data_IF_827716645231
#
_entry.id   IF_827716645231
#
_cell.length_a   1.000
_cell.length_b   1.000
_cell.length_c   1.000
_cell.angle_alpha   90.00
_cell.angle_beta   90.00
_cell.angle_gamma   90.00
#
_symmetry.space_group_name_H-M   'P 1'
#
loop_
_entity.id
_entity.type
_entity.pdbx_description
1 polymer ?
#
# COMPACT_ATOMS: atom_id res chain seq x y z
N UNK A 1 -11.02 31.61 -19.50
CA UNK A 1 -11.00 30.42 -20.39
C UNK A 1 -12.41 29.96 -21.34
N UNK A 2 -12.08 29.81 -22.28
CA UNK A 2 -13.11 29.31 -23.35
C UNK A 2 -13.36 27.99 -23.36
N UNK A 3 -14.73 27.70 -23.76
CA UNK A 3 -15.33 26.59 -24.30
C UNK A 3 -14.83 25.92 -25.24
N UNK A 4 -13.52 25.00 -25.01
CA UNK A 4 -13.41 24.68 -26.54
C UNK A 4 -15.06 24.04 -27.14
N UNK A 5 -14.92 24.37 -28.34
CA UNK A 5 -16.34 23.70 -29.05
C UNK A 5 -16.13 21.81 -28.96
N UNK A 6 -17.53 21.89 -28.98
CA UNK A 6 -17.80 20.16 -29.00
C UNK A 6 -17.64 19.51 -29.78
N UNK A 7 -16.65 20.19 -31.42
CA UNK A 7 -16.40 19.77 -32.31
C UNK A 7 -15.21 19.28 -32.29
N UNK A 8 -14.16 19.88 -31.40
CA UNK A 8 -12.50 19.59 -31.23
C UNK A 8 -13.00 18.73 -30.43
N UNK A 9 -13.35 18.24 -29.22
CA UNK A 9 -13.31 17.04 -28.72
C UNK A 9 -14.10 16.34 -29.31
N UNK A 10 -14.90 15.84 -30.43
CA UNK A 10 -15.73 14.78 -31.29
C UNK A 10 -14.34 14.45 -32.16
N UNK A 11 -13.72 15.26 -32.68
CA UNK A 11 -12.75 15.18 -33.37
C UNK A 11 -11.31 14.60 -32.31
N UNK A 12 -11.00 14.93 -31.32
CA UNK A 12 -10.28 13.94 -30.36
C UNK A 12 -10.69 12.58 -30.39
N UNK A 13 -11.74 12.06 -29.62
CA UNK A 13 -12.27 11.04 -29.18
C UNK A 13 -12.75 10.42 -31.03
N UNK A 14 -12.86 10.65 -31.82
CA UNK A 14 -12.86 9.71 -33.14
C UNK A 14 -11.10 9.22 -33.59
N UNK A 15 -10.45 9.71 -33.36
CA UNK A 15 -8.99 9.64 -33.37
C UNK A 15 -8.44 8.95 -32.23
N UNK A 16 -9.25 9.14 -31.29
CA UNK A 16 -8.62 8.04 -29.82
C UNK A 16 -9.04 6.43 -30.52
N UNK A 17 -10.66 6.26 -31.15
CA UNK A 17 -11.22 5.21 -31.48
C UNK A 17 -10.48 5.04 -32.70
N UNK A 18 -9.58 5.67 -33.03
CA UNK A 18 -9.42 5.10 -34.53
C UNK A 18 -7.99 4.50 -33.94
N UNK A 19 -7.50 4.38 -32.43
CA UNK A 19 -5.86 4.11 -32.41
C UNK A 19 -4.68 5.24 -32.80
N UNK A 20 -5.21 6.63 -32.19
CA UNK A 20 -3.92 7.39 -32.09
C UNK A 20 -3.72 7.03 -30.73
N UNK A 21 -2.58 7.43 -30.55
CA UNK A 21 -1.90 7.76 -29.52
C UNK A 21 -1.76 9.21 -29.19
N UNK A 22 -1.66 9.87 -30.23
CA UNK A 22 -1.41 12.08 -29.92
C UNK A 22 -2.30 12.51 -29.40
N UNK A 23 -3.70 12.13 -29.72
CA UNK A 23 -5.09 12.35 -29.02
C UNK A 23 -5.32 12.34 -27.65
N UNK A 24 -4.50 11.01 -27.20
CA UNK A 24 -4.69 10.62 -25.28
C UNK A 24 -3.55 11.47 -24.98
N UNK A 25 -2.28 11.94 -25.47
CA UNK A 25 -1.04 13.04 -24.42
C UNK A 25 -1.91 14.33 -24.57
N UNK A 26 -2.97 15.02 -25.70
CA UNK A 26 -3.52 16.15 -25.60
C UNK A 26 -4.42 16.31 -24.90
N UNK A 27 -5.41 15.51 -24.33
CA UNK A 27 -6.13 15.09 -23.63
C UNK A 27 -5.72 15.32 -21.90
N UNK A 28 -4.44 14.59 -22.23
CA UNK A 28 -3.66 14.73 -20.62
C UNK A 28 -2.97 15.73 -20.04
N UNK A 29 -2.91 16.67 -21.29
CA UNK A 29 -2.23 18.14 -21.35
C UNK A 29 -3.70 19.24 -21.08
N UNK A 30 -4.48 19.11 -22.00
CA UNK A 30 -5.74 19.98 -21.71
C UNK A 30 -6.88 19.18 -21.65
N UNK A 31 -7.51 19.22 -20.53
CA UNK A 31 -9.06 18.52 -20.20
C UNK A 31 -10.06 19.41 -20.76
N UNK A 32 -10.51 19.11 -21.56
CA UNK A 32 -12.16 19.53 -21.45
C UNK A 32 -13.01 19.28 -20.33
N UNK A 33 -13.66 20.33 -20.25
CA UNK A 33 -14.79 20.13 -19.00
C UNK A 33 -16.05 19.39 -19.60
N UNK A 34 -16.75 18.80 -18.56
CA UNK A 34 -17.44 17.70 -18.95
C UNK A 34 -17.49 16.58 -19.92
N UNK A 35 -15.98 16.00 -20.52
CA UNK A 35 -15.94 15.29 -21.32
C UNK A 35 -15.58 13.53 -20.87
N UNK A 36 -15.74 13.15 -19.50
CA UNK A 36 -15.41 12.33 -18.86
C UNK A 36 -15.59 11.49 -18.84
N UNK A 37 -17.13 11.13 -19.45
CA UNK A 37 -17.68 10.14 -19.62
C UNK A 37 -17.39 9.55 -21.06
N UNK A 38 -17.78 10.74 -22.08
CA UNK A 38 -17.57 10.43 -23.58
C UNK A 38 -15.58 10.37 -23.58
N UNK A 39 -15.11 10.59 -22.87
CA UNK A 39 -13.15 10.20 -23.25
C UNK A 39 -13.15 8.73 -22.87
N UNK A 40 -13.54 8.05 -21.39
CA UNK A 40 -14.03 6.94 -20.85
C UNK A 40 -14.33 5.80 -21.92
N UNK A 41 -15.90 6.04 -22.31
CA UNK A 41 -16.00 5.48 -23.67
C UNK A 41 -15.35 5.04 -24.59
N UNK A 42 -14.56 6.02 -25.00
CA UNK A 42 -13.60 5.92 -25.83
C UNK A 42 -12.01 5.24 -25.75
N UNK A 43 -11.57 5.57 -24.36
CA UNK A 43 -10.86 4.96 -23.66
C UNK A 43 -10.72 3.40 -23.59
N UNK A 44 -11.68 3.08 -23.20
CA UNK A 44 -12.16 1.77 -22.65
C UNK A 44 -12.72 0.84 -24.25
N UNK A 45 -12.79 1.69 -25.40
CA UNK A 45 -12.71 0.95 -26.25
C UNK A 45 -10.87 -0.03 -26.86
N UNK A 46 -10.60 0.88 -26.72
CA UNK A 46 -9.05 0.86 -26.79
C UNK A 46 -8.32 -0.38 -25.30
N UNK A 47 -8.71 -0.14 -24.33
CA UNK A 47 -8.56 -1.23 -23.11
C UNK A 47 -9.32 -2.77 -23.50
N UNK A 48 -10.36 -2.64 -24.20
CA UNK A 48 -11.57 -3.51 -24.95
C UNK A 48 -10.67 -4.48 -25.94
N UNK A 49 -10.04 -3.93 -26.54
CA UNK A 49 -9.29 -4.75 -27.55
C UNK A 49 -8.85 -6.26 -27.52
N UNK A 50 -9.24 -7.39 -28.39
CA UNK A 50 -9.21 -8.59 -27.71
C UNK A 50 -7.66 -8.90 -27.72
N UNK A 51 -7.23 -9.85 -26.91
CA UNK A 51 -6.15 -10.21 -25.53
C UNK A 51 -5.26 -10.52 -27.15
N UNK A 52 -4.71 -9.70 -27.76
CA UNK A 52 -3.02 -10.17 -28.09
C UNK A 52 -2.22 -11.07 -27.00
N UNK A 53 -1.79 -12.19 -27.76
CA UNK A 53 -0.96 -12.51 -26.61
C UNK A 53 0.38 -11.78 -25.82
N UNK A 54 0.83 -11.90 -25.11
CA UNK A 54 1.99 -10.80 -24.52
C UNK A 54 3.21 -10.87 -25.57
N UNK A 55 3.57 -11.61 -26.14
CA UNK A 55 4.18 -11.62 -26.99
C UNK A 55 4.51 -11.40 -28.50
N UNK A 56 3.35 -10.38 -28.81
CA UNK A 56 2.56 -9.50 -29.89
C UNK A 56 2.42 -8.56 -29.91
N UNK A 57 2.61 -8.01 -28.96
CA UNK A 57 2.49 -6.35 -28.11
C UNK A 57 4.07 -5.62 -28.73
N UNK A 58 3.69 -4.80 -29.72
CA UNK A 58 5.24 -3.79 -30.05
C UNK A 58 5.44 -2.59 -29.07
N UNK A 59 6.34 -1.86 -28.82
CA UNK A 59 6.62 -0.92 -27.73
C UNK A 59 4.98 0.37 -28.07
N UNK A 60 5.12 0.43 -29.32
CA UNK A 60 3.46 1.42 -29.55
C UNK A 60 2.72 1.22 -28.72
N UNK A 61 2.26 0.15 -29.01
CA UNK A 61 0.49 -1.30 -28.16
C UNK A 61 1.06 -0.44 -26.72
N UNK A 62 1.88 -0.56 -26.10
CA UNK A 62 2.62 -0.39 -24.76
C UNK A 62 1.73 0.95 -24.30
N UNK A 63 3.14 2.00 -25.14
CA UNK A 63 2.93 3.35 -25.13
C UNK A 63 1.15 4.04 -25.13
N UNK A 64 0.52 3.37 -25.97
CA UNK A 64 -0.96 3.69 -26.44
C UNK A 64 -1.81 3.08 -25.33
N UNK A 65 -1.58 1.70 -24.32
CA UNK A 65 -2.38 1.20 -23.27
C UNK A 65 -1.86 2.41 -22.43
N UNK A 66 -0.72 2.46 -21.87
CA UNK A 66 -0.55 3.57 -20.96
C UNK A 66 -0.70 4.62 -20.81
N UNK A 67 -1.14 5.36 -22.33
CA UNK A 67 -1.58 6.70 -21.99
C UNK A 67 -3.30 6.42 -22.00
N UNK A 68 -3.60 5.52 -22.21
CA UNK A 68 -5.29 4.97 -22.22
C UNK A 68 -5.61 4.97 -20.41
N UNK A 69 -4.74 4.00 -19.94
CA UNK A 69 -4.85 3.96 -18.52
C UNK A 69 -4.68 5.49 -17.57
N UNK A 70 -3.89 6.41 -18.27
CA UNK A 70 -3.42 7.51 -17.52
C UNK A 70 -4.73 8.58 -17.56
N UNK A 71 -5.44 8.25 -18.81
CA UNK A 71 -6.78 9.47 -19.19
C UNK A 71 -7.66 8.25 -18.28
N UNK A 72 -7.79 7.24 -18.34
CA UNK A 72 -8.97 6.55 -17.72
C UNK A 72 -8.72 7.04 -16.41
N UNK A 73 -7.36 7.06 -15.44
CA UNK A 73 -7.56 7.44 -14.16
C UNK A 73 -7.91 9.23 -13.86
N UNK A 74 -7.36 9.70 -14.81
CA UNK A 74 -8.01 11.42 -14.80
C UNK A 74 -9.43 11.58 -14.84
N UNK A 75 -10.00 11.03 -16.06
CA UNK A 75 -11.05 10.85 -16.15
C UNK A 75 -12.00 10.35 -14.64
N UNK A 76 -12.13 9.59 -14.19
CA UNK A 76 -11.95 9.28 -12.89
C UNK A 76 -11.92 10.05 -11.78
N UNK A 77 -10.69 10.97 -11.51
CA UNK A 77 -10.78 11.97 -10.89
C UNK A 77 -11.91 12.72 -10.99
N UNK A 78 -11.61 13.28 -12.47
CA UNK A 78 -12.59 14.56 -13.01
C UNK A 78 -14.05 14.62 -12.58
N UNK A 79 -14.75 13.27 -12.73
CA UNK A 79 -16.15 12.71 -12.29
C UNK A 79 -16.37 12.29 -10.59
N UNK A 80 -15.17 12.42 -9.82
CA UNK A 80 -15.13 12.37 -8.66
C UNK A 80 -15.19 13.41 -7.88
N UNK A 81 -14.20 14.54 -8.41
CA UNK A 81 -14.32 15.72 -7.71
C UNK A 81 -15.64 16.98 -7.95
N UNK A 82 -15.30 16.88 -9.31
CA UNK A 82 -16.22 18.00 -10.22
C UNK A 82 -17.39 17.81 -10.51
N UNK A 83 -17.99 16.53 -10.72
CA UNK A 83 -19.20 16.28 -11.04
C UNK A 83 -19.92 14.84 -10.66
N UNK A 84 -20.17 15.10 -8.94
CA UNK A 84 -20.88 13.66 -8.41
C UNK A 84 -22.18 12.86 -9.35
N UNK A 85 -22.13 13.65 -10.05
CA UNK A 85 -23.47 13.54 -10.84
C UNK A 85 -23.04 12.22 -12.30
N UNK A 86 -22.03 12.43 -12.14
CA UNK A 86 -20.88 11.41 -13.30
C UNK A 86 -20.59 10.63 -12.90
N UNK A 87 -20.48 10.36 -11.24
CA UNK A 87 -19.87 9.00 -10.59
C UNK A 87 -20.55 7.81 -11.59
N UNK A 88 -21.94 8.07 -10.79
CA UNK A 88 -22.69 6.89 -11.29
C UNK A 88 -22.82 6.07 -12.74
N UNK A 89 -22.83 6.90 -13.96
CA UNK A 89 -22.70 6.79 -15.15
C UNK A 89 -21.13 5.78 -15.18
N UNK A 90 -20.28 6.50 -14.66
CA UNK A 90 -19.45 6.19 -15.17
C UNK A 90 -18.98 5.12 -14.22
N UNK A 91 -19.37 4.47 -12.99
CA UNK A 91 -19.38 3.53 -12.38
C UNK A 91 -19.48 2.27 -13.33
N UNK A 92 -20.87 2.29 -13.87
CA UNK A 92 -21.32 1.65 -14.58
C UNK A 92 -20.60 0.95 -15.81
N UNK A 93 -20.06 2.03 -16.47
CA UNK A 93 -19.09 1.53 -17.87
C UNK A 93 -17.95 0.96 -17.31
N UNK A 94 -17.22 0.78 -15.97
CA UNK A 94 -16.24 0.11 -15.55
C UNK A 94 -16.44 -0.69 -15.13
N UNK A 95 -17.21 -1.24 -14.28
CA UNK A 95 -17.82 -2.51 -14.13
C UNK A 95 -17.19 -3.62 -14.94
N UNK A 96 -17.85 -3.87 -16.02
CA UNK A 96 -17.95 -5.03 -16.91
C UNK A 96 -16.59 -5.32 -17.27
N UNK A 97 -15.77 -4.02 -17.34
CA UNK A 97 -14.59 -3.93 -17.64
C UNK A 97 -13.36 -4.20 -16.78
N UNK A 98 -13.23 -4.28 -15.35
CA UNK A 98 -12.51 -4.37 -14.12
C UNK A 98 -11.25 -5.13 -14.42
N UNK A 99 -11.69 -6.34 -15.03
CA UNK A 99 -10.90 -7.30 -15.20
C UNK A 99 -9.83 -7.57 -15.94
N UNK A 100 -10.66 -6.70 -17.41
CA UNK A 100 -9.53 -6.30 -18.38
C UNK A 100 -9.13 -5.24 -18.36
N UNK A 101 -9.17 -3.66 -17.58
CA UNK A 101 -8.75 -2.93 -17.14
C UNK A 101 -7.36 -3.66 -16.30
N UNK A 102 -7.62 -4.00 -15.25
CA UNK A 102 -6.13 -4.73 -14.22
C UNK A 102 -5.92 -5.95 -15.41
N UNK A 103 -5.85 -6.72 -16.36
CA UNK A 103 -4.84 -7.38 -17.13
C UNK A 103 -4.35 -6.49 -17.98
N UNK A 104 -4.91 -5.43 -18.91
CA UNK A 104 -3.74 -4.21 -18.96
C UNK A 104 -2.63 -3.52 -18.01
N UNK A 105 -3.28 -3.23 -16.76
CA UNK A 105 -2.06 -2.84 -15.73
C UNK A 105 -1.10 -3.84 -15.19
N UNK A 106 -1.51 -5.06 -15.65
CA UNK A 106 -0.44 -5.92 -15.18
C UNK A 106 0.57 -6.04 -16.49
N UNK A 107 0.08 -6.43 -17.78
CA UNK A 107 0.48 -6.34 -19.05
C UNK A 107 1.70 -4.80 -18.80
N UNK A 108 1.43 -3.72 -18.49
CA UNK A 108 2.25 -2.56 -18.36
C UNK A 108 3.50 -2.95 -18.11
N UNK A 109 3.17 -2.86 -16.41
CA UNK A 109 3.90 -3.70 -14.81
C UNK A 109 4.73 -4.52 -15.68
N UNK A 110 4.57 -5.35 -16.36
CA UNK A 110 5.31 -6.92 -16.42
C UNK A 110 6.45 -6.05 -18.04
N UNK A 111 5.87 -5.38 -18.54
CA UNK A 111 6.50 -4.73 -20.07
C UNK A 111 7.79 -3.64 -19.10
N UNK A 112 7.31 -2.53 -18.43
CA UNK A 112 8.32 -1.85 -17.97
C UNK A 112 9.14 -2.51 -17.06
N UNK A 113 8.66 -3.73 -16.23
CA UNK A 113 9.64 -4.10 -15.74
C UNK A 113 10.95 -5.14 -16.21
N UNK A 114 10.42 -5.20 -17.71
CA UNK A 114 11.42 -6.26 -18.41
C UNK A 114 12.39 -5.53 -19.34
N UNK A 115 11.82 -4.41 -19.18
CA UNK A 115 12.66 -3.07 -20.96
C UNK A 115 13.72 -2.79 -20.07
N UNK A 116 13.75 -2.70 -18.88
CA UNK A 116 15.05 -2.00 -18.09
C UNK A 116 16.88 -2.64 -18.24
N UNK A 117 16.48 -3.78 -19.06
CA UNK A 117 17.72 -4.70 -19.69
C UNK A 117 18.03 -4.64 -21.11
N UNK A 118 17.31 -3.53 -21.69
CA UNK A 118 17.51 -3.65 -22.99
C UNK A 118 18.38 -1.97 -23.37
N UNK A 119 18.58 -1.06 -22.80
CA UNK A 119 18.93 0.26 -23.25
C UNK A 119 19.93 0.96 -21.93
N UNK A 120 20.71 0.06 -21.06
CA UNK A 120 21.35 0.20 -20.04
C UNK A 120 23.00 0.56 -20.47
N UNK A 121 22.97 1.22 -21.62
CA UNK A 121 24.67 1.08 -22.33
C UNK A 121 24.44 2.91 -23.35
N UNK A 122 24.00 3.43 -22.41
CA UNK A 122 23.98 5.07 -23.12
C UNK A 122 24.70 5.67 -21.45
N UNK A 123 26.21 5.85 -21.43
CA UNK A 123 27.13 6.99 -20.70
C UNK A 123 26.27 8.15 -20.80
N UNK A 124 25.48 8.40 -20.20
CA UNK A 124 25.35 9.89 -20.47
C UNK A 124 25.80 10.64 -18.87
N UNK A 125 27.23 10.76 -18.48
CA UNK A 125 27.89 11.90 -17.54
C UNK A 125 27.42 13.20 -17.88
N UNK A 126 26.09 13.71 -17.95
CA UNK A 126 25.89 14.72 -17.17
C UNK A 126 26.15 15.61 -15.94
N UNK A 127 26.81 16.04 -16.02
CA UNK A 127 27.17 17.25 -14.85
C UNK A 127 26.47 17.76 -14.04
N UNK A 128 25.96 17.62 -12.96
CA UNK A 128 25.42 17.75 -12.08
C UNK A 128 25.22 19.36 -11.59
N UNK A 129 24.34 20.04 -11.99
CA UNK A 129 23.87 21.23 -11.18
C UNK A 129 23.30 21.29 -10.36
N UNK A 130 23.13 22.06 -9.04
CA UNK A 130 22.89 21.83 -7.52
C UNK A 130 21.48 21.67 -6.78
N UNK A 131 20.30 21.57 -7.93
CA UNK A 131 19.50 21.66 -7.84
C UNK A 131 18.43 20.61 -8.40
N UNK A 132 18.80 19.58 -8.25
CA UNK A 132 18.67 18.53 -8.85
C UNK A 132 17.59 17.82 -7.56
N UNK A 133 15.86 17.76 -7.77
CA UNK A 133 15.24 17.17 -6.88
C UNK A 133 15.45 15.40 -6.83
N UNK A 134 15.79 15.09 -5.87
CA UNK A 134 16.01 13.78 -5.67
C UNK A 134 15.00 12.60 -6.16
N UNK A 135 14.03 13.00 -6.80
CA UNK A 135 12.98 12.06 -7.86
C UNK A 135 13.70 11.31 -9.30
N UNK A 136 14.73 12.05 -9.20
CA UNK A 136 15.11 12.41 -10.88
C UNK A 136 16.51 11.70 -11.18
N UNK A 137 16.13 10.43 -10.32
CA UNK A 137 17.14 9.24 -10.48
C UNK A 137 16.25 7.64 -10.12
N UNK A 138 15.21 8.01 -10.23
CA UNK A 138 14.35 6.69 -10.22
C UNK A 138 14.36 5.63 -11.45
N UNK A 139 15.02 4.54 -11.49
CA UNK A 139 15.03 3.89 -12.79
C UNK A 139 13.68 3.50 -13.66
N UNK A 140 13.55 3.74 -15.02
CA UNK A 140 12.07 3.99 -15.38
C UNK A 140 11.32 2.51 -14.82
N UNK A 141 11.54 1.30 -15.03
CA UNK A 141 11.50 0.39 -14.72
C UNK A 141 10.20 0.41 -13.25
N UNK A 142 11.19 1.06 -11.99
CA UNK A 142 10.31 1.60 -10.45
C UNK A 142 9.42 2.57 -10.72
N UNK A 143 9.45 3.47 -11.72
CA UNK A 143 8.36 4.33 -12.18
C UNK A 143 7.39 3.79 -12.81
N UNK A 144 7.59 2.72 -13.68
CA UNK A 144 6.32 2.17 -14.20
C UNK A 144 5.54 1.13 -13.11
N UNK A 145 6.26 0.84 -11.85
CA UNK A 145 6.05 -0.26 -10.76
C UNK A 145 4.95 0.82 -10.15
N UNK A 146 5.24 2.10 -9.45
CA UNK A 146 4.47 2.73 -8.94
C UNK A 146 3.18 3.47 -9.43
N UNK A 147 3.37 4.00 -10.81
CA UNK A 147 2.35 4.24 -12.01
C UNK A 147 1.43 3.36 -11.64
N UNK A 148 1.23 1.78 -12.02
CA UNK A 148 0.83 0.63 -12.46
C UNK A 148 0.17 0.64 -11.18
N UNK A 149 0.70 0.86 -9.90
CA UNK A 149 0.52 0.63 -8.57
C UNK A 149 -0.73 1.64 -8.04
N UNK A 150 -0.67 3.34 -8.25
CA UNK A 150 -1.37 4.67 -8.60
C UNK A 150 -2.71 3.88 -9.12
N UNK A 151 -2.75 3.44 -10.36
CA UNK A 151 -3.85 3.45 -11.31
C UNK A 151 -4.78 2.49 -10.33
N UNK A 152 -3.91 1.27 -9.93
CA UNK A 152 -4.71 0.28 -9.51
C UNK A 152 -5.51 0.88 -8.12
N UNK A 153 -4.81 1.75 -7.31
CA UNK A 153 -5.44 2.42 -5.70
C UNK A 153 -6.86 3.64 -6.48
N UNK A 154 -6.42 3.74 -7.39
CA UNK A 154 -7.27 4.53 -8.42
C UNK A 154 -8.92 3.89 -8.36
N UNK A 155 -9.14 2.70 -9.02
CA UNK A 155 -9.89 2.15 -9.55
C UNK A 155 -10.17 1.65 -8.41
N UNK A 156 -9.74 0.79 -7.68
CA UNK A 156 -10.08 0.98 -5.86
C UNK A 156 -10.86 1.68 -4.93
N UNK A 157 -10.50 2.54 -4.96
CA UNK A 157 -10.61 3.75 -4.49
C UNK A 157 -11.84 5.01 -5.02
N UNK A 158 -12.33 4.50 -6.53
CA UNK A 158 -13.29 5.42 -7.42
C UNK A 158 -14.68 4.61 -6.44
N UNK A 159 -15.29 4.05 -6.67
CA UNK A 159 -16.77 3.05 -6.13
C UNK A 159 -16.57 2.14 -5.63
N UNK A 160 -17.57 2.03 -4.20
CA UNK A 160 -17.07 0.86 -3.52
C UNK A 160 -17.84 -0.09 -4.09
N UNK A 161 -18.59 0.03 -5.20
CA UNK A 161 -18.90 -1.18 -6.48
C UNK A 161 -17.66 -1.55 -6.93
N UNK A 162 -16.71 -1.01 -7.43
CA UNK A 162 -15.68 -1.10 -8.48
C UNK A 162 -14.56 -2.02 -7.23
N UNK A 163 -14.34 -1.73 -6.24
CA UNK A 163 -13.31 -2.32 -4.79
C UNK A 163 -14.14 -3.47 -4.72
N UNK A 164 -15.59 -4.02 -4.65
CA UNK A 164 -16.05 -5.25 -4.43
C UNK A 164 -16.02 -6.41 -5.36
N UNK A 165 -16.17 -5.91 -6.72
CA UNK A 165 -15.59 -6.41 -8.01
C UNK A 165 -14.62 -6.73 -7.88
N UNK A 166 -13.56 -6.20 -7.96
CA UNK A 166 -12.23 -6.10 -7.84
C UNK A 166 -11.68 -7.43 -6.45
N UNK A 167 -12.00 -7.16 -5.56
CA UNK A 167 -11.80 -8.06 -4.37
C UNK A 167 -11.82 -9.27 -5.05
N UNK A 168 -13.48 -9.38 -5.34
CA UNK A 168 -13.51 -10.75 -6.04
C UNK A 168 -13.19 -11.67 -7.41
N UNK A 169 -11.97 -10.42 -7.46
CA UNK A 169 -11.45 -10.62 -9.32
C UNK A 169 -10.13 -11.87 -9.27
N UNK A 170 -10.03 -12.87 -9.73
CA UNK A 170 -8.48 -13.42 -9.94
C UNK A 170 -7.75 -12.78 -10.39
N UNK A 171 -7.81 -12.02 -11.46
CA UNK A 171 -7.09 -11.16 -11.76
C UNK A 171 -6.32 -10.28 -11.50
N UNK A 172 -7.31 -9.46 -10.48
CA UNK A 172 -6.92 -8.51 -9.63
C UNK A 172 -6.47 -8.92 -8.44
N UNK A 173 -6.41 -10.41 -7.77
CA UNK A 173 -5.73 -10.95 -7.13
C UNK A 173 -4.24 -10.90 -7.72
N UNK A 174 -4.42 -12.13 -8.53
CA UNK A 174 -2.74 -11.78 -9.31
C UNK A 174 -2.03 -10.94 -9.43
N UNK A 175 -2.67 -9.76 -10.03
CA UNK A 175 -1.44 -8.38 -10.01
C UNK A 175 -1.22 -7.88 -8.39
N UNK A 176 -2.35 -8.03 -7.65
CA UNK A 176 -2.00 -7.60 -6.50
C UNK A 176 -0.63 -8.33 -5.88
N UNK A 177 -0.72 -9.31 -6.02
CA UNK A 177 0.51 -10.59 -5.80
C UNK A 177 1.33 -10.11 -6.09
N UNK A 178 1.67 -9.72 -7.48
CA UNK A 178 2.90 -9.49 -8.53
C UNK A 178 3.38 -8.13 -7.90
N UNK A 179 2.43 -7.10 -7.38
CA UNK A 179 2.67 -5.85 -6.92
C UNK A 179 3.24 -5.70 -5.29
N UNK A 180 2.65 -6.58 -4.55
CA UNK A 180 3.00 -6.83 -3.43
C UNK A 180 4.90 -7.75 -2.96
N UNK A 181 4.60 -8.11 -4.36
CA UNK A 181 6.38 -8.61 -4.06
C UNK A 181 7.12 -8.21 -5.37
N UNK A 182 7.32 -6.76 -5.53
CA UNK A 182 8.05 -5.72 -6.36
C UNK A 182 8.96 -5.69 -5.07
N UNK A 183 10.21 -5.96 -5.73
CA UNK A 183 11.39 -5.38 -5.30
C UNK A 183 12.36 -5.27 -5.86
N UNK A 184 13.40 -3.99 -5.59
CA UNK A 184 14.21 -3.47 -6.26
C UNK A 184 15.15 -4.36 -6.85
N UNK A 185 15.88 -4.26 -8.32
CA UNK A 185 16.48 -5.64 -8.86
C UNK A 185 17.75 -5.29 -7.69
N UNK A 186 18.88 -4.36 -7.30
CA UNK A 186 20.06 -4.24 -7.21
C UNK A 186 20.03 -4.87 -5.69
N UNK A 187 19.25 -4.23 -4.96
CA UNK A 187 19.31 -4.54 -3.50
C UNK A 187 18.44 -5.59 -2.72
N UNK A 188 17.17 -6.27 -3.65
CA UNK A 188 16.19 -7.20 -3.44
C UNK A 188 15.89 -6.99 -2.33
N UNK A 189 15.56 -5.74 -2.44
CA UNK A 189 13.86 -4.87 -0.76
C UNK A 189 13.09 -4.98 -1.44
N UNK A 190 12.04 -4.83 -0.52
CA UNK A 190 10.74 -4.50 -1.01
C UNK A 190 10.84 -3.02 -1.80
N UNK A 191 9.90 -3.05 -2.84
CA UNK A 191 10.10 -1.46 -3.22
C UNK A 191 9.17 -0.50 -2.01
N UNK A 192 9.72 0.84 -2.08
CA UNK A 192 8.64 1.40 -0.78
C UNK A 192 9.26 2.87 -1.12
N UNK A 193 7.68 3.72 -0.91
CA UNK A 193 8.21 5.35 -1.24
C UNK A 193 8.64 5.53 -2.44
N UNK A 194 8.38 5.90 -3.60
CA UNK A 194 8.73 5.76 -4.81
C UNK A 194 8.06 7.15 -5.48
N UNK A 195 7.26 7.57 -4.99
CA UNK A 195 5.98 8.35 -5.53
C UNK A 195 6.67 9.84 -5.95
N UNK A 196 6.94 10.08 -7.03
CA UNK A 196 7.53 11.30 -7.69
C UNK A 196 7.35 12.62 -7.16
N UNK A 197 6.74 12.89 -6.14
CA UNK A 197 6.79 13.82 -5.10
C UNK A 197 5.89 14.01 -3.90
N UNK A 198 6.11 14.83 -2.88
CA UNK A 198 5.67 14.87 -1.79
C UNK A 198 4.28 14.94 -1.47
N UNK A 199 3.05 15.66 -2.38
CA UNK A 199 2.10 15.95 -2.88
C UNK A 199 1.24 14.35 -3.42
N UNK A 200 1.94 14.07 -4.50
CA UNK A 200 1.48 12.79 -4.77
C UNK A 200 1.40 11.68 -3.71
N UNK A 201 2.48 11.51 -2.97
CA UNK A 201 2.86 10.28 -1.79
C UNK A 201 1.80 10.49 -0.63
N UNK A 202 1.58 12.09 -0.54
CA UNK A 202 0.64 12.14 0.74
C UNK A 202 -0.97 12.06 0.52
N UNK A 203 -1.19 11.97 -1.00
CA UNK A 203 -2.58 11.09 -1.23
C UNK A 203 -2.26 9.50 -0.99
N UNK A 204 -1.45 9.10 -1.67
CA UNK A 204 -1.62 7.56 -2.04
C UNK A 204 -0.46 6.63 -1.18
N UNK A 205 -0.22 7.89 0.12
CA UNK A 205 0.75 6.56 0.52
C UNK A 205 2.63 6.20 -0.46
N UNK A 206 2.51 5.15 -0.11
CA UNK A 206 3.36 4.27 -0.88
C UNK A 206 2.31 3.22 -1.93
N UNK A 207 2.14 3.48 -2.96
CA UNK A 207 1.16 3.00 -3.64
C UNK A 207 1.17 1.72 -3.84
N UNK A 208 2.18 0.43 -3.28
CA UNK A 208 2.12 -0.79 -3.49
C UNK A 208 1.21 -1.14 -2.11
N UNK A 209 2.18 -0.65 -1.17
CA UNK A 209 1.53 -0.34 0.58
C UNK A 209 -0.64 -0.58 0.59
N UNK A 210 -1.00 0.79 -0.13
CA UNK A 210 -2.32 1.23 -0.36
C UNK A 210 -3.16 0.41 -0.89
N UNK A 211 -2.45 0.45 -2.14
CA UNK A 211 -3.33 -0.58 -3.15
C UNK A 211 -3.73 -2.46 -2.24
N UNK A 212 -2.66 -3.06 -1.50
CA UNK A 212 -2.79 -4.08 -0.72
C UNK A 212 -3.89 -4.03 0.19
N UNK A 213 -3.43 -2.76 1.01
CA UNK A 213 -4.70 -2.51 1.87
C UNK A 213 -6.05 -2.15 1.75
N UNK A 214 -6.40 -1.45 0.61
CA UNK A 214 -7.73 -1.30 0.02
C UNK A 214 -7.89 -2.72 -0.73
N UNK A 215 -6.99 -3.21 -1.19
CA UNK A 215 -7.85 -4.90 -1.78
C UNK A 215 -8.02 -5.97 -0.79
N UNK A 216 -7.19 -5.84 0.42
CA UNK A 216 -7.81 -7.07 1.49
C UNK A 216 -8.46 -6.47 2.36
N UNK A 217 -8.65 -5.63 2.63
CA UNK A 217 -9.55 -4.76 3.56
C UNK A 217 -10.88 -4.57 3.53
N UNK A 218 -11.25 -5.31 4.39
CA UNK A 218 -12.91 -6.06 5.38
C UNK A 218 -13.28 -6.65 4.10
N UNK A 219 -12.71 -7.63 3.33
CA UNK A 219 -12.56 -8.44 2.32
C UNK A 219 -11.84 -10.34 2.84
N UNK A 220 -12.75 -11.00 3.36
CA UNK A 220 -12.72 -12.31 3.83
C UNK A 220 -12.31 -12.68 2.26
N UNK A 221 -12.64 -12.79 0.97
CA UNK A 221 -12.63 -13.39 0.04
C UNK A 221 -11.24 -12.79 -0.01
N UNK A 222 -11.18 -11.65 -0.58
CA UNK A 222 -10.11 -10.89 -0.87
C UNK A 222 -8.73 -11.27 -0.22
N UNK A 223 -8.45 -11.21 0.96
CA UNK A 223 -7.77 -12.22 1.71
C UNK A 223 -6.99 -13.32 1.18
N UNK A 224 -8.10 -13.99 1.27
CA UNK A 224 -8.06 -15.58 0.99
C UNK A 224 -7.67 -15.52 -0.46
N UNK A 225 -8.54 -15.10 -1.46
CA UNK A 225 -7.69 -14.71 -2.82
C UNK A 225 -6.25 -14.55 -2.87
N UNK A 226 -5.64 -13.85 -2.15
CA UNK A 226 -4.66 -13.04 -2.01
C UNK A 226 -3.66 -14.60 -1.28
N UNK A 227 -3.59 -14.77 -0.50
CA UNK A 227 -3.36 -15.77 -0.05
C UNK A 227 -3.19 -17.24 -0.73
N UNK A 228 -4.01 -18.03 -1.77
CA UNK A 228 -4.15 -18.60 -2.99
C UNK A 228 -3.41 -18.20 -3.38
N UNK A 229 -3.15 -17.08 -3.95
CA UNK A 229 -1.51 -16.54 -5.35
C UNK A 229 -0.73 -16.15 -5.02
N UNK A 230 0.02 -15.99 -3.42
CA UNK A 230 1.09 -15.69 -3.24
C UNK A 230 1.93 -16.42 -3.63
N UNK A 231 1.66 -17.73 -3.24
CA UNK A 231 2.62 -18.90 -3.79
C UNK A 231 1.64 -19.64 -4.20
N UNK A 232 1.01 -20.21 -5.60
CA UNK A 232 0.13 -21.09 -6.39
C UNK A 232 0.92 -21.96 -6.25
N UNK A 233 1.69 -23.07 -6.31
CA UNK A 233 2.68 -24.17 -6.00
C UNK A 233 3.29 -24.52 -4.60
N UNK A 234 2.87 -23.97 -3.44
CA UNK A 234 3.23 -24.19 -2.08
C UNK A 234 1.79 -24.77 -1.04
N UNK A 235 2.04 -25.25 -0.22
CA UNK A 235 1.40 -25.57 0.65
C UNK A 235 0.88 -23.83 1.60
N UNK A 236 0.02 -24.28 2.47
CA UNK A 236 -1.07 -23.20 3.02
C UNK A 236 -0.17 -22.56 3.80
N UNK A 237 1.41 -23.82 4.46
CA UNK A 237 2.33 -23.19 5.57
C UNK A 237 3.63 -22.45 4.91
N UNK A 238 3.78 -22.71 3.57
CA UNK A 238 4.93 -21.94 2.78
C UNK A 238 4.31 -20.10 2.49
N UNK A 239 3.21 -20.59 2.05
CA UNK A 239 2.11 -19.28 1.52
C UNK A 239 2.06 -18.18 2.89
N UNK A 240 1.67 -18.69 3.84
CA UNK A 240 1.62 -18.17 5.05
C UNK A 240 2.97 -17.84 5.69
N UNK A 241 3.69 -18.55 5.67
CA UNK A 241 5.19 -18.08 5.96
C UNK A 241 5.66 -16.66 4.81
N UNK A 242 5.49 -16.95 3.42
CA UNK A 242 5.98 -16.15 2.72
C UNK A 242 5.52 -14.40 2.94
N UNK A 243 3.70 -14.70 3.38
CA UNK A 243 2.92 -13.48 3.76
C UNK A 243 3.74 -12.72 4.89
N UNK A 244 3.84 -13.28 6.11
CA UNK A 244 4.64 -12.93 6.83
C UNK A 244 6.46 -12.26 6.80
N UNK A 245 7.11 -13.13 6.00
CA UNK A 245 8.35 -12.95 5.69
C UNK A 245 8.67 -11.61 4.65
N UNK A 246 7.85 -11.10 3.82
CA UNK A 246 7.30 -10.28 2.70
C UNK A 246 6.80 -8.72 4.10
N UNK A 247 6.28 -9.26 4.67
CA UNK A 247 5.48 -8.69 5.47
C UNK A 247 6.62 -7.36 6.57
N UNK A 248 7.60 -8.54 7.09
CA UNK A 248 8.47 -8.15 7.82
C UNK A 248 9.49 -7.04 7.52
N UNK A 249 9.51 -7.73 5.65
CA UNK A 249 10.81 -6.91 4.98
C UNK A 249 9.68 -5.44 4.24
N UNK A 250 9.18 -5.23 4.37
CA UNK A 250 8.86 -4.31 4.10
C UNK A 250 8.31 -2.83 5.64
N UNK A 251 8.35 -3.53 6.50
CA UNK A 251 8.25 -2.81 8.26
C UNK A 251 9.78 -2.34 8.22
N UNK A 252 10.99 -3.65 7.81
CA UNK A 252 12.14 -2.49 8.17
C UNK A 252 12.35 -1.84 6.77
N UNK A 253 12.29 -2.18 5.98
CA UNK A 253 11.85 -1.04 4.83
C UNK A 253 11.62 0.48 5.17
N UNK A 254 10.62 0.80 6.04
CA UNK A 254 9.68 2.35 6.51
C UNK A 254 10.36 2.19 7.79
N UNK A 255 11.34 1.26 8.45
CA UNK A 255 11.89 1.18 9.63
C UNK A 255 13.06 2.19 9.12
N UNK A 256 14.10 1.75 8.32
CA UNK A 256 15.04 2.44 7.31
C UNK A 256 14.75 3.44 6.73
N UNK A 257 13.86 4.34 6.67
CA UNK A 257 13.45 5.61 5.83
C UNK A 257 12.69 6.47 6.94
N UNK A 258 12.60 5.89 8.33
CA UNK A 258 12.66 7.10 9.43
C UNK A 258 14.03 7.19 9.72
N UNK A 259 14.44 5.92 9.90
CA UNK A 259 16.11 6.18 10.28
C UNK A 259 16.74 7.15 9.59
N UNK A 260 16.89 6.83 8.49
CA UNK A 260 17.35 7.99 7.29
C UNK A 260 16.51 9.17 7.14
N UNK A 261 15.60 9.21 7.35
CA UNK A 261 14.64 10.32 7.00
C UNK A 261 14.47 10.71 5.56
N UNK A 262 14.05 9.71 4.81
CA UNK A 262 14.01 9.87 3.65
C UNK A 262 12.60 10.50 3.09
N UNK A 263 11.78 10.32 4.33
CA UNK A 263 10.61 11.02 3.83
C UNK A 263 9.58 11.77 4.91
N UNK A 264 8.76 12.39 4.57
CA UNK A 264 8.14 12.89 5.79
C UNK A 264 7.60 11.82 6.43
N UNK A 265 7.21 12.23 7.96
CA UNK A 265 7.07 10.78 9.18
C UNK A 265 5.85 11.06 8.96
N UNK A 266 5.11 11.64 8.61
CA UNK A 266 3.17 11.09 8.94
C UNK A 266 3.24 10.54 7.66
N UNK A 267 3.82 9.82 6.64
CA UNK A 267 3.50 9.71 5.11
C UNK A 267 3.79 8.10 5.92
N UNK A 268 5.51 8.08 6.26
CA UNK A 268 5.80 6.86 6.23
C UNK A 268 5.19 5.85 7.82
N UNK A 269 4.17 6.77 8.52
CA UNK A 269 3.32 6.59 9.82
C UNK A 269 1.97 6.20 9.12
N UNK A 270 1.66 6.67 8.19
CA UNK A 270 0.29 6.41 7.35
C UNK A 270 0.68 4.93 6.93
N UNK A 271 1.89 4.20 6.47
CA UNK A 271 2.19 3.19 5.81
C UNK A 271 2.39 1.92 6.67
N UNK A 272 2.73 2.32 8.23
CA UNK A 272 2.94 1.61 8.80
C UNK A 272 1.52 1.10 9.80
N UNK A 273 0.74 2.52 9.77
CA UNK A 273 -0.73 2.13 10.79
C UNK A 273 -1.01 0.57 9.35
N UNK A 274 -1.28 1.27 7.86
CA UNK A 274 -2.07 0.45 6.85
C UNK A 274 -1.51 -0.77 7.01
N UNK A 275 -0.08 -1.44 7.25
CA UNK A 275 0.24 -2.73 7.06
C UNK A 275 0.11 -3.16 7.97
N UNK A 276 -0.27 -2.94 9.48
CA UNK A 276 -0.32 -3.34 10.45
C UNK A 276 -1.78 -4.17 11.19
N UNK A 277 -2.51 -2.85 10.08
CA UNK A 277 -4.23 -3.02 10.16
C UNK A 277 -4.49 -4.01 9.52
N UNK A 278 -3.74 -4.06 8.06
CA UNK A 278 -4.63 -5.17 7.09
C UNK A 278 -3.54 -6.32 7.52
N UNK A 279 -2.18 -6.52 8.22
CA UNK A 279 -1.82 -8.21 9.04
C UNK A 279 -3.11 -8.53 10.22
N UNK A 280 -3.49 -7.48 10.60
CA UNK A 280 -4.67 -7.86 11.89
C UNK A 280 -5.62 -8.37 11.18
N UNK A 281 -6.19 -7.95 10.16
CA UNK A 281 -7.45 -8.70 9.59
C UNK A 281 -7.23 -9.49 8.78
N UNK A 282 -5.73 -10.06 8.33
CA UNK A 282 -5.11 -11.37 7.99
C UNK A 282 -4.98 -12.18 9.41
N UNK A 283 -4.64 -11.78 10.49
CA UNK A 283 -4.76 -13.04 11.59
C UNK A 283 -6.31 -13.29 12.26
N UNK A 284 -7.24 -12.20 11.61
CA UNK A 284 -8.74 -12.25 12.40
C UNK A 284 -9.10 -13.50 11.67
N UNK A 285 -9.03 -13.70 10.55
CA UNK A 285 -8.90 -15.00 9.32
C UNK A 285 -9.19 -16.24 10.46
N UNK A 286 -8.39 -16.69 11.38
CA UNK A 286 -8.06 -17.52 12.11
C UNK A 286 -7.29 -18.64 11.50
N UNK A 287 -6.69 -18.45 10.11
CA UNK A 287 -6.16 -19.24 9.41
C UNK A 287 -4.94 -19.98 10.27
N UNK A 288 -4.63 -21.05 10.71
CA UNK A 288 -3.82 -21.79 11.50
C UNK A 288 -2.22 -21.72 10.87
N UNK A 289 -2.45 -21.61 9.86
CA UNK A 289 -0.93 -21.51 9.39
C UNK A 289 -0.59 -20.22 9.48
N UNK A 290 -1.23 -18.99 8.89
CA UNK A 290 -0.74 -17.69 9.17
C UNK A 290 -0.95 -17.28 10.72
N UNK A 291 -1.19 -17.79 11.82
CA UNK A 291 -1.02 -17.69 13.27
C UNK A 291 0.16 -18.14 13.65
N UNK A 292 0.63 -19.44 13.01
CA UNK A 292 1.68 -20.17 13.44
C UNK A 292 2.64 -19.66 12.41
N UNK A 293 2.68 -19.10 11.34
CA UNK A 293 3.58 -18.23 10.64
C UNK A 293 4.18 -16.89 11.20
N UNK A 294 2.76 -16.33 11.63
CA UNK A 294 2.60 -14.59 12.90
C UNK A 294 3.72 -14.79 13.95
N UNK A 295 3.44 -16.07 14.70
CA UNK A 295 3.93 -16.44 15.81
C UNK A 295 5.46 -16.88 15.52
N UNK A 296 5.78 -17.42 14.76
CA UNK A 296 7.20 -18.65 14.37
C UNK A 296 8.08 -17.53 13.52
N UNK A 297 7.51 -16.30 13.80
CA UNK A 297 8.29 -15.00 12.70
C UNK A 297 8.55 -13.74 13.82
N UNK A 298 9.91 -13.18 13.91
CA UNK A 298 9.73 -11.94 14.22
C UNK A 298 8.95 -10.52 14.17
N UNK A 299 7.73 -10.88 13.58
CA UNK A 299 6.95 -9.67 12.88
C UNK A 299 6.69 -8.92 14.32
N UNK A 300 6.25 -9.73 15.25
CA UNK A 300 6.09 -8.35 16.38
C UNK A 300 7.03 -7.48 17.02
N UNK A 301 8.45 -8.38 17.02
CA UNK A 301 9.57 -7.51 17.12
C UNK A 301 9.83 -6.58 16.06
N UNK A 302 9.52 -6.66 15.21
CA UNK A 302 9.79 -6.00 13.95
C UNK A 302 8.87 -5.10 13.50
N UNK A 303 7.86 -4.83 14.04
CA UNK A 303 6.80 -4.01 13.85
C UNK A 303 6.98 -2.91 14.45
N UNK A 304 7.12 -3.53 16.01
CA UNK A 304 7.55 -2.64 17.52
C UNK A 304 8.82 -1.79 17.05
N UNK A 305 9.91 -2.11 16.63
CA UNK A 305 11.10 -1.67 15.90
C UNK A 305 10.93 -0.42 14.94
N UNK A 306 10.08 -0.53 14.14
CA UNK A 306 9.86 -0.01 12.56
C UNK A 306 8.55 1.69 13.99
N UNK A 307 7.70 1.22 15.06
CA UNK A 307 7.13 2.41 15.40
C UNK A 307 7.90 2.78 16.04
N UNK A 308 9.07 2.54 17.27
CA UNK A 308 9.96 2.99 17.67
C UNK A 308 11.10 4.11 16.81
N UNK A 309 11.51 3.79 15.40
CA UNK A 309 11.89 4.36 14.58
C UNK A 309 11.10 5.53 14.73
N UNK A 310 9.94 5.69 14.24
CA UNK A 310 8.40 6.75 13.53
C UNK A 310 8.58 7.45 15.01
N UNK A 311 8.85 6.90 16.30
CA UNK A 311 8.28 7.51 17.25
C UNK A 311 9.49 8.61 17.46
N UNK A 312 10.77 8.24 17.43
CA UNK A 312 11.75 9.29 17.80
C UNK A 312 12.34 10.45 16.07
N UNK A 313 12.38 9.43 15.06
CA UNK A 313 11.81 10.56 13.77
C UNK A 313 10.89 11.44 14.64
N UNK A 314 9.56 11.46 14.59
CA UNK A 314 8.46 12.70 15.45
C UNK A 314 9.34 13.24 16.22
N UNK A 315 9.67 13.49 17.61
CA UNK A 315 10.29 13.61 18.56
C UNK A 315 11.13 14.70 17.98
N UNK A 316 11.77 14.07 16.99
CA UNK A 316 13.26 15.33 16.48
C UNK A 316 12.33 16.39 15.83
N UNK A 317 11.40 16.29 15.56
CA UNK A 317 10.73 17.07 14.26
C UNK A 317 9.93 18.34 15.54
N UNK A 318 9.83 17.76 16.75
CA UNK A 318 9.52 19.05 17.60
C UNK A 318 8.01 19.03 17.24
N UNK A 319 6.79 18.70 16.80
CA UNK A 319 5.64 18.71 16.69
C UNK A 319 4.97 17.58 17.72
N UNK A 320 4.79 18.06 18.73
CA UNK A 320 4.16 17.47 19.94
C UNK A 320 2.97 16.49 19.93
N UNK A 321 1.70 16.98 18.89
CA UNK A 321 0.80 16.95 18.60
C UNK A 321 0.89 15.15 17.54
N UNK A 322 1.93 15.71 16.86
CA UNK A 322 2.31 14.22 15.96
C UNK A 322 2.95 12.68 16.69
N UNK A 323 3.35 12.73 17.65
CA UNK A 323 3.17 12.19 18.88
C UNK A 323 2.58 11.22 19.14
N UNK A 324 1.13 11.43 19.27
CA UNK A 324 -0.52 11.13 19.24
C UNK A 324 -0.20 9.85 18.71
N UNK A 325 -0.15 9.96 17.00
CA UNK A 325 -0.24 9.07 16.05
C UNK A 325 0.78 8.21 16.11
N UNK A 326 1.81 7.79 17.53
CA UNK A 326 2.64 7.04 17.51
C UNK A 326 1.76 6.06 18.55
N UNK A 327 0.92 6.19 19.88
CA UNK A 327 0.19 6.01 20.48
C UNK A 327 -1.04 4.92 19.82
N UNK A 328 -1.90 5.92 18.78
CA UNK A 328 -2.99 5.20 17.97
C UNK A 328 -2.43 4.30 17.58
N UNK A 329 -1.06 4.19 16.68
CA UNK A 329 -0.80 2.98 16.09
C UNK A 329 -0.26 1.78 17.10
N UNK A 330 0.06 1.79 18.38
CA UNK A 330 0.05 0.77 19.08
C UNK A 330 -1.23 0.41 20.17
N UNK A 331 -2.35 1.18 20.19
CA UNK A 331 -3.21 0.53 20.96
C UNK A 331 -4.19 -0.93 20.55
N UNK A 332 -4.16 -0.83 19.08
CA UNK A 332 -4.85 -1.87 18.49
C UNK A 332 -4.04 -3.18 18.95
N UNK A 333 -2.65 -2.94 18.20
CA UNK A 333 -1.68 -4.08 17.86
C UNK A 333 -1.54 -4.71 19.66
N UNK A 334 -1.32 -4.04 20.73
CA UNK A 334 -0.82 -4.32 22.22
C UNK A 334 -2.23 -5.18 22.88
N UNK A 335 -3.30 -4.28 22.39
CA UNK A 335 -5.07 -5.65 22.78
C UNK A 335 -5.06 -6.23 22.31
N UNK A 336 -4.81 -6.91 20.95
CA UNK A 336 -5.43 -7.73 20.09
C UNK A 336 -4.21 -8.82 19.74
N UNK A 337 -3.25 -8.64 19.94
CA UNK A 337 -2.18 -9.53 19.47
C UNK A 337 -1.82 -10.60 20.57
N UNK A 338 -1.34 -10.31 21.39
CA UNK A 338 -1.17 -11.28 23.21
C UNK A 338 -2.51 -12.32 23.02
N UNK A 339 -4.03 -11.82 22.45
CA UNK A 339 -5.03 -12.56 22.92
C UNK A 339 -5.39 -13.52 21.47
N UNK A 340 -4.20 -13.48 20.50
CA UNK A 340 -4.47 -14.37 19.24
C UNK A 340 -4.19 -15.72 19.61
N UNK A 341 -4.48 -16.85 18.68
CA UNK A 341 -4.78 -17.89 19.12
C UNK A 341 -3.23 -18.82 18.97
N UNK A 342 -2.25 -19.56 19.53
CA UNK A 342 -1.43 -20.39 18.76
C UNK A 342 0.15 -19.59 19.70
N UNK A 343 0.15 -18.86 20.47
CA UNK A 343 1.28 -18.39 21.19
C UNK A 343 0.71 -17.91 22.94
N UNK A 344 1.66 -18.34 23.55
CA UNK A 344 0.90 -17.69 24.81
C UNK A 344 0.95 -16.44 24.82
N UNK A 345 0.54 -15.32 25.48
CA UNK A 345 0.49 -14.16 25.83
C UNK A 345 1.76 -13.55 26.30
N UNK A 346 1.99 -14.44 26.95
CA UNK A 346 3.69 -13.48 27.66
C UNK A 346 4.81 -13.36 26.57
N UNK A 347 4.88 -14.87 25.28
CA UNK A 347 5.65 -15.06 24.22
C UNK A 347 5.52 -13.43 23.64
N UNK A 348 4.54 -13.10 23.39
CA UNK A 348 3.50 -12.14 22.52
C UNK A 348 3.92 -11.04 22.99
N UNK A 349 3.91 -10.89 24.51
CA UNK A 349 4.41 -9.32 25.20
C UNK A 349 6.05 -9.20 25.22
N UNK A 350 6.45 -10.26 25.69
CA UNK A 350 8.40 -10.34 25.78
C UNK A 350 9.09 -9.80 24.75
N UNK A 351 8.13 -10.30 22.96
CA UNK A 351 8.55 -9.83 21.93
C UNK A 351 8.22 -8.44 21.74
N UNK A 352 6.78 -8.02 22.28
CA UNK A 352 6.73 -6.04 21.95
C UNK A 352 7.67 -5.43 23.09
N UNK A 353 7.88 -6.00 24.07
CA UNK A 353 9.27 -5.22 25.03
C UNK A 353 10.37 -5.00 24.74
N UNK A 354 10.71 -6.44 23.97
CA UNK A 354 12.61 -6.37 23.07
C UNK A 354 11.99 -6.01 22.06
N UNK A 355 11.46 -5.46 21.40
CA UNK A 355 10.60 -4.94 19.81
C UNK A 355 10.69 -3.33 20.49
N UNK A 356 11.04 -3.24 21.56
CA UNK A 356 10.93 -1.72 21.92
C UNK A 356 9.64 -0.68 22.77
N UNK A 357 8.95 -1.83 23.08
CA UNK A 357 7.15 -0.96 23.22
C UNK A 357 7.78 -0.11 24.65
N UNK A 358 8.12 -0.84 25.39
CA UNK A 358 8.99 0.46 26.29
C UNK A 358 9.28 1.71 26.10
N UNK A 359 10.45 1.57 25.12
CA UNK A 359 11.15 2.54 24.40
C UNK A 359 10.08 3.72 23.71
N UNK A 360 9.64 3.21 23.08
CA UNK A 360 7.96 4.10 22.42
C UNK A 360 7.71 4.65 23.54
N UNK A 361 6.89 4.09 24.66
CA UNK A 361 6.60 4.80 25.49
C UNK A 361 7.09 6.32 26.15
N UNK A 362 8.50 5.34 26.39
CA UNK A 362 9.53 6.77 27.51
C UNK A 362 9.44 8.03 26.37
N UNK A 363 9.87 7.94 25.06
CA UNK A 363 10.14 8.59 23.90
C UNK A 363 8.82 9.25 23.73
N UNK A 364 7.28 8.90 24.05
CA UNK A 364 6.43 9.48 23.50
C UNK A 364 6.02 11.13 25.15
N UNK A 365 6.41 10.13 26.55
CA UNK A 365 6.14 10.42 27.48
C UNK A 365 7.14 12.01 27.33
N UNK A 366 8.31 11.38 27.21
CA UNK A 366 9.48 12.73 27.02
C UNK A 366 9.01 13.73 26.11
N UNK A 367 8.58 13.55 25.37
CA UNK A 367 8.42 14.14 23.67
C UNK A 367 7.40 15.02 24.40
N UNK A 368 6.25 14.65 24.89
CA UNK A 368 4.86 15.73 24.66
C UNK A 368 5.34 16.84 25.71
N UNK A 369 5.37 18.02 25.65
CA UNK A 369 4.95 19.20 26.37
C UNK A 369 4.04 19.07 27.35
N UNK A 370 3.89 18.20 28.59
CA UNK A 370 2.38 18.15 29.37
C UNK A 370 1.67 19.51 29.51
N UNK A 371 2.04 20.79 29.79
CA UNK A 371 1.35 21.94 30.35
C UNK A 371 0.54 22.25 28.74
N UNK A 372 0.82 21.70 27.68
CA UNK A 372 -0.31 22.23 26.78
C UNK A 372 -1.53 20.58 26.40
N UNK A 373 -1.17 19.46 26.80
CA UNK A 373 -1.97 18.39 26.55
C UNK A 373 -3.30 18.56 27.45
N UNK A 374 -4.80 19.65 26.99
CA UNK A 374 -5.90 19.39 27.37
C UNK A 374 -6.51 18.62 26.27
N UNK A 375 -6.11 17.66 25.47
CA UNK A 375 -6.59 16.78 24.86
C UNK A 375 -6.79 15.00 25.75
N UNK A 376 -8.12 14.88 25.65
CA UNK A 376 -9.02 13.84 26.65
C UNK A 376 -8.59 12.31 26.18
N UNK A 377 -8.43 12.08 24.98
CA UNK A 377 -8.02 11.49 23.90
C UNK A 377 -6.55 10.92 24.34
N UNK A 378 -5.91 11.81 24.76
CA UNK A 378 -4.26 11.45 25.10
C UNK A 378 -4.38 10.59 26.03
N UNK A 379 -4.77 11.27 27.53
CA UNK A 379 -4.67 10.68 28.58
C UNK A 379 -5.80 9.29 28.82
N UNK A 380 -6.47 8.84 27.95
CA UNK A 380 -7.44 8.05 27.81
C UNK A 380 -6.90 7.08 27.18
N UNK A 381 -5.80 7.37 25.95
CA UNK A 381 -5.41 6.23 25.08
C UNK A 381 -4.33 5.87 26.24
N UNK A 382 -3.11 6.56 26.77
CA UNK A 382 -2.02 6.49 27.55
C UNK A 382 -2.53 5.53 29.10
N UNK A 383 -3.55 5.73 29.57
CA UNK A 383 -4.51 5.04 30.53
C UNK A 383 -4.48 3.86 29.98
N UNK A 384 -5.32 3.16 28.85
CA UNK A 384 -6.03 2.04 28.57
C UNK A 384 -4.16 1.71 28.24
N UNK A 385 -3.22 2.22 27.42
CA UNK A 385 -2.38 1.58 27.18
C UNK A 385 -1.20 0.78 28.39
N UNK A 386 -1.16 2.27 29.22
CA UNK A 386 -0.48 1.87 30.57
C UNK A 386 -1.23 0.18 31.67
N UNK A 387 -2.52 0.21 31.35
CA UNK A 387 -4.03 -0.78 32.20
C UNK A 387 -3.34 -2.26 31.24
N UNK A 388 -3.24 -2.27 29.86
CA UNK A 388 -3.31 -2.74 29.28
C UNK A 388 -1.94 -3.75 29.64
N UNK A 389 -0.34 -3.24 29.46
CA UNK A 389 0.58 -3.34 29.87
C UNK A 389 0.68 -4.07 31.27
N UNK A 390 0.09 -2.93 32.52
CA UNK A 390 0.15 -3.48 33.78
C UNK A 390 -0.68 -5.09 34.19
N UNK A 391 -1.81 -4.71 33.45
CA UNK A 391 -2.94 -6.55 33.05
C UNK A 391 -1.83 -7.58 32.91
N UNK A 392 -0.99 -7.47 31.58
CA UNK A 392 -0.13 -8.41 31.15
C UNK A 392 0.78 -8.96 32.03
N UNK A 393 1.34 -7.34 32.54
CA UNK A 393 2.88 -7.99 33.38
C UNK A 393 2.18 -8.74 34.61
N UNK A 394 1.04 -8.18 35.44
CA UNK A 394 0.43 -9.29 36.39
C UNK A 394 0.10 -10.20 35.85
N UNK A 395 -0.72 -10.44 35.06
CA UNK A 395 -0.80 -11.81 34.91
C UNK A 395 0.49 -12.73 34.70
N UNK A 396 1.92 -12.22 34.16
CA UNK A 396 2.87 -12.54 33.93
C UNK A 396 3.48 -12.81 35.52
N UNK A 397 3.03 -11.96 36.48
CA UNK A 397 3.67 -12.22 38.04
C UNK A 397 3.09 -13.74 38.56
N UNK A 398 1.17 -14.43 37.81
CA UNK A 398 0.46 -15.12 38.36
C UNK A 398 0.77 -16.13 37.84
N UNK A 399 1.63 -16.38 36.63
CA UNK A 399 1.99 -17.02 35.48
C UNK A 399 3.33 -17.92 36.88
N UNK A 400 4.28 -16.99 37.01
CA UNK A 400 5.61 -17.25 37.36
C UNK A 400 5.28 -17.60 38.78
N UNK A 401 4.14 -17.52 39.57
CA UNK A 401 3.83 -17.82 41.03
C UNK A 401 2.60 -19.12 40.93
N UNK A 402 2.80 -19.78 39.92
CA UNK A 402 2.34 -21.02 39.93
C UNK A 402 3.56 -22.33 40.04
N UNK A 403 4.37 -22.78 40.71
CA UNK A 403 5.50 -23.85 40.58
C UNK A 403 4.36 -24.61 39.91
N UNK A 404 5.74 -25.39 38.64
CA UNK A 404 4.86 -26.74 38.41
C UNK A 404 4.55 -27.76 39.45
N UNK A 405 3.32 -28.50 39.41
CA UNK A 405 2.64 -29.27 40.01
C UNK A 405 2.86 -30.67 38.77
N UNK A 406 4.03 -31.28 38.93
CA UNK A 406 4.33 -32.50 38.11
C UNK A 406 5.89 -33.04 37.84
N UNK A 407 6.40 -33.17 39.40
CA UNK A 407 6.90 -34.42 39.51
C UNK A 407 7.36 -34.56 40.84
N UNK A 408 6.52 -35.48 41.11
CA UNK A 408 7.57 -37.18 42.10
C UNK A 408 6.31 -38.07 42.21
N UNK A 409 6.27 -39.19 42.16
CA UNK A 409 6.30 -40.47 42.70
C UNK A 409 4.53 -41.02 42.73
N UNK A 410 3.95 -42.05 41.91
CA UNK A 410 3.78 -42.62 42.67
C UNK A 410 3.91 -43.89 41.12
#
# INVERSE_FOLDING_TARGET
MERRSNAHITHLLRNVQRGSIKPLWSLLEDWPKGSALPVTQSVLSILTFERQPAGNLDVEKFDHATAALLVLSRAMHEASREHADLKPPMTLLLLPRLDCIVSWISLCFRYGRNSDGVDADSDDESEGTEDEDPACKTKPAVMCVVQCGMLFCDILGYDPRTRIALQSSRIAAEFMVSLWLSCDTDTGRPLFMLEPGVKVAQYYGCSINNAWSMFSGGSEAAKVAFLKRLYPDGNDTVVATKLIKVGIARLERMREACEQRQWESLIIGRNIRETLKTFEEYLALGIPEVLRAFHGQSFLGCAMATVCSLTRYLASTQKSSALGFSLTLLLDPIQSWPSLPGASPLDAMCLLIEGGLVNVLVDILVGVPWRDCKNKLWEESLQSLCTSILVCLWVLSIDFSCPARGDRVG
#
